data_IF_644921470340
#
_entry.id   IF_644921470340
#
_cell.length_a   1.000
_cell.length_b   1.000
_cell.length_c   1.000
_cell.angle_alpha   90.00
_cell.angle_beta   90.00
_cell.angle_gamma   90.00
#
_symmetry.space_group_name_H-M   'P 1'
#
loop_
_entity.id
_entity.type
_entity.pdbx_description
1 polymer ?
#
# COMPACT_ATOMS: atom_id res chain seq x y z
N UNK A 1 4.06 -13.21 7.02
CA UNK A 1 3.71 -14.61 6.89
C UNK A 1 2.36 -14.58 6.94
N UNK A 2 1.36 -15.80 5.88
CA UNK A 2 -0.07 -16.02 6.02
C UNK A 2 -0.35 -15.87 7.12
N UNK A 3 -1.89 -14.93 7.56
CA UNK A 3 -2.58 -15.02 8.37
C UNK A 3 -1.97 -13.42 9.00
N UNK A 4 -0.91 -13.06 9.29
CA UNK A 4 -0.20 -12.12 9.92
C UNK A 4 -0.59 -10.60 8.69
N UNK A 5 -0.82 -9.72 9.38
CA UNK A 5 -1.05 -8.54 8.83
C UNK A 5 0.30 -7.75 8.21
N UNK A 6 0.08 -7.33 7.38
CA UNK A 6 1.44 -6.55 6.35
C UNK A 6 1.00 -5.02 6.82
N UNK A 7 2.09 -4.44 7.58
CA UNK A 7 2.35 -3.15 7.85
C UNK A 7 3.31 -2.52 6.47
N UNK A 8 2.96 -1.58 5.95
CA UNK A 8 3.03 -0.39 4.98
C UNK A 8 3.44 0.91 5.67
N UNK A 9 4.78 1.05 5.86
CA UNK A 9 5.04 2.40 6.73
C UNK A 9 6.25 2.91 6.15
N UNK A 10 6.35 4.35 6.07
CA UNK A 10 6.68 5.16 5.54
C UNK A 10 6.52 6.79 5.45
N UNK A 11 7.35 7.26 5.41
CA UNK A 11 7.55 8.98 5.06
C UNK A 11 7.13 9.78 3.97
N UNK A 12 5.88 10.28 3.66
CA UNK A 12 5.47 10.84 2.44
C UNK A 12 5.80 12.52 2.73
N UNK A 13 6.59 12.93 2.18
CA UNK A 13 7.09 14.60 2.24
C UNK A 13 6.40 15.13 1.12
N UNK A 14 6.30 16.36 1.10
CA UNK A 14 5.74 17.61 0.67
C UNK A 14 3.76 17.15 0.82
N UNK A 15 3.40 16.70 1.83
CA UNK A 15 2.16 15.97 1.98
C UNK A 15 0.87 17.53 2.35
N UNK A 16 1.58 18.66 2.00
CA UNK A 16 0.76 19.57 2.38
C UNK A 16 -0.27 20.05 1.63
N UNK A 17 -0.40 19.32 0.03
CA UNK A 17 -1.76 19.15 -0.79
C UNK A 17 -2.26 17.92 -0.78
N UNK A 18 -1.87 16.99 0.07
CA UNK A 18 -2.82 15.53 0.04
C UNK A 18 -4.04 15.51 0.66
N UNK A 19 -5.27 15.32 0.22
CA UNK A 19 -6.68 14.77 0.28
C UNK A 19 -6.97 13.29 0.42
N UNK A 20 -6.33 12.73 0.43
CA UNK A 20 -5.74 11.47 0.68
C UNK A 20 -4.86 10.20 0.08
N UNK A 21 -4.55 9.42 1.22
CA UNK A 21 -3.61 8.76 0.44
C UNK A 21 -4.02 6.85 0.36
N UNK A 22 -3.77 5.93 -0.37
CA UNK A 22 -4.57 4.25 -0.88
C UNK A 22 -2.94 3.26 -0.93
N UNK A 23 -3.16 2.61 -0.14
CA UNK A 23 -2.21 1.52 -0.69
C UNK A 23 -3.15 0.53 -1.32
N UNK A 24 -2.84 0.34 -2.79
CA UNK A 24 -3.46 -0.61 -3.48
C UNK A 24 -2.72 -1.89 -3.35
N UNK A 25 -3.25 -3.15 -3.60
CA UNK A 25 -2.24 -4.73 -3.53
C UNK A 25 -3.46 -5.67 -3.69
N UNK A 26 -2.75 -6.73 -4.58
CA UNK A 26 -3.04 -7.87 -5.32
C UNK A 26 -2.35 -9.14 -5.24
N UNK A 27 -2.98 -10.15 -5.20
CA UNK A 27 -2.06 -11.43 -5.42
C UNK A 27 -1.87 -11.09 -6.62
N UNK A 28 -0.87 -11.84 -7.11
CA UNK A 28 -0.28 -11.64 -8.55
C UNK A 28 -1.59 -12.35 -9.96
N UNK A 29 -1.88 -11.61 -10.70
CA UNK A 29 -2.55 -11.73 -11.95
C UNK A 29 -4.53 -11.38 -11.09
N UNK A 30 -4.35 -11.20 -10.05
CA UNK A 30 -5.89 -10.94 -9.23
C UNK A 30 -6.02 -9.26 -9.99
N UNK A 31 -7.18 -8.73 -9.57
CA UNK A 31 -7.63 -7.45 -9.37
C UNK A 31 -7.28 -6.37 -8.53
N UNK A 32 -7.06 -5.41 -8.96
CA UNK A 32 -6.34 -4.49 -7.31
C UNK A 32 -7.27 -4.43 -5.86
N UNK A 33 -7.10 -4.76 -4.76
CA UNK A 33 -8.18 -4.27 -4.14
C UNK A 33 -7.20 -2.93 -3.81
N UNK A 34 -7.65 -2.73 -2.55
CA UNK A 34 -6.93 -1.10 -1.17
C UNK A 34 -7.83 -0.73 -0.17
N UNK A 35 -6.36 -0.71 0.73
CA UNK A 35 -6.29 0.17 1.56
C UNK A 35 -6.48 1.35 2.29
N UNK A 36 -6.47 2.18 2.84
CA UNK A 36 -6.04 3.58 3.51
C UNK A 36 -4.71 2.94 4.28
N UNK A 37 -3.96 4.58 3.10
CA UNK A 37 -2.61 4.74 3.87
C UNK A 37 -2.77 5.93 4.72
N UNK A 38 -2.85 5.92 6.03
CA UNK A 38 -3.34 6.99 6.84
C UNK A 38 -2.15 7.49 7.78
N UNK A 39 -2.46 8.93 7.80
CA UNK A 39 -1.45 9.92 8.57
C UNK A 39 -1.10 9.44 10.04
N UNK A 40 0.09 8.56 10.72
CA UNK A 40 0.06 8.14 12.07
C UNK A 40 0.60 9.70 12.97
N UNK A 41 2.12 10.74 12.63
CA UNK A 41 2.31 10.94 12.94
C UNK A 41 3.40 11.77 12.08
N UNK A 42 3.25 13.54 11.72
CA UNK A 42 4.08 14.13 11.03
C UNK A 42 3.91 13.63 9.53
N UNK A 43 4.97 13.45 9.32
CA UNK A 43 5.17 12.47 8.02
C UNK A 43 4.71 11.27 7.57
N UNK A 44 4.64 10.27 9.09
CA UNK A 44 4.97 9.00 9.08
C UNK A 44 3.48 8.67 8.42
N UNK A 45 3.41 8.12 7.60
CA UNK A 45 1.85 7.04 6.92
C UNK A 45 1.96 5.12 7.57
N UNK A 46 0.90 5.12 7.41
CA UNK A 46 0.59 3.66 8.01
C UNK A 46 -0.31 3.53 6.73
N UNK A 47 -0.33 1.83 6.02
CA UNK A 47 -1.35 0.97 5.99
C UNK A 47 -1.06 -0.28 6.12
N UNK A 48 -1.99 -1.04 6.41
CA UNK A 48 -2.57 -2.56 6.83
C UNK A 48 -3.04 -3.08 5.75
N UNK A 49 -2.35 -4.44 5.39
CA UNK A 49 -3.15 -4.88 4.19
C UNK A 49 -3.32 -6.30 5.28
N UNK A 50 -4.35 -6.49 5.40
CA UNK A 50 -4.82 -7.61 6.53
C UNK A 50 -4.30 -9.15 5.73
N UNK A 51 -3.70 -9.70 7.18
CA UNK A 51 -3.22 -11.28 7.08
C UNK A 51 -4.26 -12.37 6.40
N UNK A 52 -5.71 -12.04 6.32
CA UNK A 52 -6.33 -12.96 5.45
C UNK A 52 -5.88 -13.06 4.45
N UNK A 53 -5.81 -12.17 3.82
CA UNK A 53 -5.65 -11.25 2.14
C UNK A 53 -3.70 -11.85 1.97
N UNK A 54 -2.93 -12.44 2.91
CA UNK A 54 -2.08 -12.88 2.73
C UNK A 54 -1.36 -13.97 1.96
N UNK A 55 -2.02 -14.43 0.88
CA UNK A 55 -1.55 -15.74 0.49
C UNK A 55 -0.73 -16.03 -0.11
N UNK A 56 0.05 -17.42 -0.09
CA UNK A 56 1.43 -17.64 -0.96
C UNK A 56 0.68 -17.68 -2.42
N UNK A 57 1.97 -17.40 -3.60
CA UNK A 57 3.59 -17.48 -2.96
C UNK A 57 3.66 -15.70 -2.18
N UNK A 58 2.95 -14.67 -2.90
CA UNK A 58 3.52 -13.30 -2.73
C UNK A 58 2.34 -12.38 -2.51
N UNK A 59 2.57 -11.26 -2.40
CA UNK A 59 1.36 -9.79 -2.63
C UNK A 59 2.10 -8.97 -3.64
N UNK A 60 1.03 -8.22 -4.42
CA UNK A 60 1.79 -7.20 -4.69
C UNK A 60 1.28 -5.90 -4.30
N UNK A 61 2.14 -4.68 -3.86
CA UNK A 61 1.52 -3.75 -3.92
C UNK A 61 2.55 -2.15 -4.52
N UNK A 62 1.66 -1.34 -4.75
CA UNK A 62 1.93 0.06 -4.64
C UNK A 62 1.15 1.14 -3.69
N UNK A 63 1.44 2.19 -3.55
CA UNK A 63 1.11 3.65 -2.88
C UNK A 63 0.51 4.37 -3.44
N UNK A 64 -0.46 4.94 -3.58
CA UNK A 64 -0.62 6.47 -3.93
C UNK A 64 -1.11 8.01 -3.48
N UNK A 65 -0.56 8.77 -3.55
CA UNK A 65 -1.31 10.08 -2.79
C UNK A 65 -2.17 10.65 -4.16
N UNK A 66 -2.87 11.11 -3.51
CA UNK A 66 -3.73 11.87 -4.31
C UNK A 66 -4.47 13.51 -3.37
N UNK A 67 -4.15 14.05 -4.17
CA UNK A 67 -4.25 15.87 -3.87
C UNK A 67 -5.72 16.34 -4.06
N UNK A 68 -5.66 17.00 -3.63
CA UNK A 68 -7.39 17.84 -3.54
C UNK A 68 -8.00 18.09 -4.94
N UNK A 69 -6.78 18.60 -5.69
CA UNK A 69 -7.30 18.55 -6.91
C UNK A 69 -7.66 17.15 -8.13
N UNK A 70 -7.23 16.00 -7.03
CA UNK A 70 -7.24 14.53 -8.34
C UNK A 70 -6.08 14.34 -8.69
N UNK A 71 -4.99 14.75 -8.33
CA UNK A 71 -4.01 14.21 -9.29
C UNK A 71 -2.73 13.34 -7.99
N UNK A 72 -2.73 12.68 -8.89
CA UNK A 72 -2.67 11.46 -8.40
C UNK A 72 -0.31 10.90 -8.49
N UNK A 73 0.30 10.84 -7.44
CA UNK A 73 1.70 10.95 -7.12
C UNK A 73 1.51 8.90 -6.71
N UNK A 74 2.41 8.46 -7.63
CA UNK A 74 2.81 6.96 -6.75
C UNK A 74 3.95 6.80 -5.58
N UNK A 75 3.64 6.01 -5.06
CA UNK A 75 4.08 5.79 -3.38
C UNK A 75 5.12 4.24 -3.06
N UNK A 76 6.07 3.89 -3.05
CA UNK A 76 6.36 2.62 -2.53
C UNK A 76 6.47 1.95 -3.60
N UNK A 77 6.80 2.12 -4.68
CA UNK A 77 6.29 1.63 -6.18
C UNK A 77 5.42 1.60 -6.77
N UNK A 78 5.02 1.27 -7.87
CA UNK A 78 4.17 1.90 -9.33
C UNK A 78 3.04 0.89 -9.64
N UNK A 79 2.05 0.93 -10.03
CA UNK A 79 1.21 0.43 -10.77
C UNK A 79 1.78 -0.92 -12.07
N UNK A 80 2.98 0.06 -12.78
CA UNK A 80 3.71 -0.97 -13.61
C UNK A 80 4.48 -1.68 -12.89
N UNK A 81 5.47 -1.29 -12.01
CA UNK A 81 6.43 -1.83 -11.13
C UNK A 81 6.29 -1.68 -9.70
N UNK A 82 4.84 -2.71 -8.92
CA UNK A 82 4.61 -2.78 -7.74
C UNK A 82 5.89 -3.56 -7.09
N UNK A 83 5.91 -3.25 -5.56
CA UNK A 83 6.56 -3.84 -4.83
C UNK A 83 6.05 -5.25 -4.37
N UNK A 84 6.56 -6.29 -4.83
CA UNK A 84 6.05 -7.61 -4.20
C UNK A 84 7.29 -8.19 -3.07
N UNK A 85 6.00 -8.75 -1.70
CA UNK A 85 6.59 -9.14 -0.70
C UNK A 85 6.00 -10.95 -0.76
N UNK A 86 7.27 -11.27 -0.55
CA UNK A 86 6.85 -12.93 -0.50
C UNK A 86 6.36 -13.87 0.70
N UNK A 87 5.23 -14.34 0.65
CA UNK A 87 4.42 -14.79 1.86
C UNK A 87 5.08 -16.51 2.53
N UNK A 88 5.25 -16.60 3.66
CA UNK A 88 5.62 -17.57 3.67
C UNK A 88 4.64 -18.45 5.12
N UNK A 89 4.35 -19.51 5.47
CA UNK A 89 3.38 -19.87 5.93
C UNK A 89 2.62 -20.49 5.01
N UNK A 90 1.54 -21.56 5.49
CA UNK A 90 0.61 -22.48 5.19
C UNK A 90 -0.75 -22.65 6.16
#
# INVERSE_FOLDING_TARGET
>A
EAGKDLEIVGNVFGAGDLAKARCRYREKGRSWKQVELALEYGDLFRAIIPGQDLVPPSIEYYCIAIDYFGGQTELYGSQSAPRRVRVTGT
#
